data_IF_333841877680
#
_entry.id   IF_333841877680
#
_cell.length_a   1.000
_cell.length_b   1.000
_cell.length_c   1.000
_cell.angle_alpha   90.00
_cell.angle_beta   90.00
_cell.angle_gamma   90.00
#
_symmetry.space_group_name_H-M   'P 1'
#
loop_
_entity.id
_entity.type
_entity.pdbx_description
1 polymer ?
#
# COMPACT_ATOMS: atom_id res chain seq x y z
N UNK A 1 -22.37 -13.35 33.23
CA UNK A 1 -22.48 -12.39 32.33
C UNK A 1 -21.68 -11.75 32.19
N UNK A 2 -21.46 -10.73 32.92
CA UNK A 2 -20.10 -10.18 33.37
C UNK A 2 -18.85 -10.18 32.72
N UNK A 3 -18.18 -11.44 32.93
CA UNK A 3 -17.08 -12.04 32.60
C UNK A 3 -17.12 -12.21 31.09
N UNK A 4 -17.93 -12.84 29.93
CA UNK A 4 -18.52 -12.89 29.05
C UNK A 4 -18.33 -11.91 28.18
N UNK A 5 -18.88 -10.45 28.83
CA UNK A 5 -18.51 -9.31 28.00
C UNK A 5 -17.09 -8.77 28.49
N UNK A 6 -16.32 -8.88 28.77
CA UNK A 6 -14.97 -8.61 29.37
C UNK A 6 -14.50 -9.07 28.18
N UNK A 7 -14.49 -10.51 28.65
CA UNK A 7 -13.95 -10.82 27.51
C UNK A 7 -13.86 -10.62 25.94
N UNK A 8 -15.25 -10.59 25.50
CA UNK A 8 -15.72 -10.24 24.07
C UNK A 8 -14.98 -8.33 23.82
N UNK A 9 -15.40 -7.60 24.99
CA UNK A 9 -14.64 -6.73 24.75
C UNK A 9 -12.98 -6.23 24.38
N UNK A 10 -12.44 -7.34 25.42
CA UNK A 10 -11.21 -7.58 25.13
C UNK A 10 -10.47 -7.88 23.20
N UNK A 11 -11.84 -9.06 23.43
CA UNK A 11 -11.36 -9.61 21.88
C UNK A 11 -11.44 -8.62 20.82
N UNK A 12 -12.70 -7.71 20.88
CA UNK A 12 -13.09 -7.00 19.99
C UNK A 12 -12.00 -5.73 19.96
N UNK A 13 -11.21 -5.38 21.16
CA UNK A 13 -9.92 -4.42 21.12
C UNK A 13 -8.74 -5.05 19.99
N UNK A 14 -8.32 -6.09 20.66
CA UNK A 14 -7.29 -6.98 20.23
C UNK A 14 -7.69 -6.95 18.25
N UNK A 15 -8.72 -7.43 18.08
CA UNK A 15 -9.15 -7.36 16.12
C UNK A 15 -8.80 -5.89 15.64
N UNK A 16 -9.37 -4.45 16.32
CA UNK A 16 -9.49 -3.68 15.78
C UNK A 16 -7.89 -3.15 16.13
N UNK A 17 -7.07 -3.72 16.81
CA UNK A 17 -5.81 -3.11 16.93
C UNK A 17 -4.98 -3.66 16.02
N UNK A 18 -5.04 -4.77 15.83
CA UNK A 18 -4.80 -6.15 14.86
C UNK A 18 -4.56 -5.64 13.36
N UNK A 19 -6.26 -5.01 12.56
CA UNK A 19 -6.45 -4.55 11.75
C UNK A 19 -5.85 -3.24 10.99
N UNK A 20 -5.61 -2.17 12.52
CA UNK A 20 -5.11 -0.89 12.29
C UNK A 20 -3.86 -0.69 12.08
N UNK A 21 -2.94 -2.21 13.05
CA UNK A 21 -1.54 -2.13 12.32
C UNK A 21 -1.47 -2.54 11.22
N UNK A 22 -1.93 -3.66 10.41
CA UNK A 22 -1.94 -4.17 9.49
C UNK A 22 -1.90 -3.05 8.49
N UNK A 23 -2.94 -2.05 8.38
CA UNK A 23 -3.76 -1.00 7.75
C UNK A 23 -2.09 -0.19 7.52
N UNK A 24 -1.52 0.53 8.86
CA UNK A 24 -0.44 1.27 8.69
C UNK A 24 0.45 0.56 8.27
N UNK A 25 0.76 -1.00 8.27
CA UNK A 25 2.19 -1.60 7.56
C UNK A 25 2.03 -1.13 5.89
N UNK A 26 0.65 -1.84 5.72
CA UNK A 26 0.56 -2.06 4.42
C UNK A 26 0.40 0.14 3.77
N UNK A 27 0.14 0.74 4.59
CA UNK A 27 0.46 1.91 3.89
C UNK A 27 1.89 2.44 3.84
N UNK A 28 2.90 2.70 5.02
CA UNK A 28 3.80 2.22 5.21
C UNK A 28 4.55 1.66 3.88
N UNK A 29 4.66 0.51 3.60
CA UNK A 29 5.12 -0.01 2.74
C UNK A 29 4.86 0.43 1.52
N UNK A 30 3.60 0.70 0.93
CA UNK A 30 2.88 1.53 0.09
C UNK A 30 3.83 2.96 -0.54
N UNK A 31 3.71 3.53 0.47
CA UNK A 31 4.81 4.88 0.66
C UNK A 31 5.88 4.58 -0.12
N UNK A 32 6.61 3.60 0.50
CA UNK A 32 7.86 3.44 0.73
C UNK A 32 8.48 2.65 -1.04
N UNK A 33 7.29 1.99 -1.53
CA UNK A 33 7.66 1.63 -2.82
C UNK A 33 7.36 2.66 -3.73
N UNK A 34 6.61 3.85 -3.72
CA UNK A 34 6.29 4.52 -4.13
C UNK A 34 7.00 6.20 -4.10
N UNK A 35 7.83 6.08 -3.14
CA UNK A 35 8.97 6.57 -2.55
C UNK A 35 10.17 6.39 -3.97
N UNK A 36 10.66 5.28 -3.88
CA UNK A 36 11.30 4.49 -5.00
C UNK A 36 11.01 4.61 -6.20
N UNK A 37 9.98 4.23 -6.69
CA UNK A 37 9.31 3.90 -8.07
C UNK A 37 9.45 5.77 -8.48
N UNK A 38 9.04 6.52 -7.82
CA UNK A 38 8.92 7.97 -8.53
C UNK A 38 10.21 8.87 -8.42
N UNK A 39 11.83 8.21 -8.10
CA UNK A 39 12.68 8.72 -7.92
C UNK A 39 13.82 8.21 -8.75
N UNK A 40 13.65 6.69 -8.71
CA UNK A 40 14.33 6.09 -9.83
C UNK A 40 14.45 6.29 -11.51
N UNK A 41 15.90 6.08 -11.69
CA UNK A 41 16.18 6.41 -13.32
C UNK A 41 15.33 5.46 -14.12
N UNK A 42 15.02 4.36 -13.33
CA UNK A 42 14.88 2.93 -14.09
C UNK A 42 13.05 3.36 -14.46
N UNK A 43 12.76 2.92 -15.71
CA UNK A 43 10.83 2.78 -15.72
C UNK A 43 10.65 1.79 -15.38
N UNK A 44 9.80 2.21 -14.79
CA UNK A 44 8.64 1.24 -13.62
C UNK A 44 7.28 1.16 -14.85
N UNK A 45 6.52 0.16 -14.74
CA UNK A 45 5.31 0.48 -15.40
C UNK A 45 4.90 -0.78 -14.69
N UNK A 46 3.25 -0.64 -14.14
CA UNK A 46 2.94 -1.63 -13.86
C UNK A 46 0.97 -1.51 -14.49
N UNK A 47 0.61 -2.75 -16.10
CA UNK A 47 -0.07 -3.29 -16.34
C UNK A 47 -1.12 -4.31 -15.49
N UNK A 48 -2.05 -4.04 -16.08
CA UNK A 48 -3.34 -4.78 -15.47
C UNK A 48 -4.01 -5.88 -16.77
N UNK A 49 -4.68 -6.89 -16.27
CA UNK A 49 -4.98 -7.53 -17.42
C UNK A 49 -5.25 -7.59 -18.51
N UNK A 50 -6.24 -6.36 -18.38
CA UNK A 50 -6.68 -5.35 -19.55
C UNK A 50 -5.91 -4.80 -20.43
N UNK A 51 -4.95 -4.53 -20.04
CA UNK A 51 -3.46 -3.73 -20.65
C UNK A 51 -3.68 -2.60 -20.20
N UNK A 52 -4.50 -1.75 -19.24
CA UNK A 52 -4.60 -0.75 -18.90
C UNK A 52 -3.39 -0.73 -18.14
N UNK A 53 -2.58 0.82 -18.01
CA UNK A 53 -1.35 1.07 -17.08
C UNK A 53 -2.05 1.42 -15.91
N UNK A 54 -2.12 1.01 -14.59
CA UNK A 54 -2.08 1.02 -13.10
C UNK A 54 -1.10 1.96 -12.69
N UNK A 55 0.09 1.92 -13.04
CA UNK A 55 1.12 2.90 -12.80
C UNK A 55 2.33 3.17 -13.49
N UNK A 56 2.81 4.23 -14.04
CA UNK A 56 4.12 4.61 -14.70
C UNK A 56 5.09 6.08 -13.99
N UNK A 57 6.25 5.40 -13.73
CA UNK A 57 7.09 5.80 -13.08
C UNK A 57 7.50 7.27 -13.94
N UNK A 58 7.81 8.37 -13.29
CA UNK A 58 8.34 9.80 -13.83
C UNK A 58 9.20 9.81 -14.83
N UNK A 59 9.98 8.49 -14.45
CA UNK A 59 11.27 8.50 -15.62
C UNK A 59 10.89 8.12 -17.04
N UNK A 60 9.57 7.79 -17.62
CA UNK A 60 9.08 7.62 -18.32
C UNK A 60 9.77 8.75 -19.09
N UNK A 61 9.41 10.12 -19.11
CA UNK A 61 9.97 11.44 -19.79
C UNK A 61 11.17 11.15 -20.98
N UNK A 62 12.49 10.59 -19.45
CA UNK A 62 13.72 10.50 -20.14
C UNK A 62 14.34 9.73 -20.73
N UNK A 63 13.02 7.71 -20.34
CA UNK A 63 13.43 7.14 -21.16
C UNK A 63 12.89 6.66 -22.04
N UNK A 64 11.53 7.36 -22.36
CA UNK A 64 11.51 6.71 -23.93
C UNK A 64 11.09 8.47 -24.89
N UNK A 65 11.69 9.64 -24.04
CA UNK A 65 12.00 10.60 -24.80
C UNK A 65 10.55 11.37 -25.23
N UNK A 66 9.67 11.25 -24.53
CA UNK A 66 8.53 12.13 -24.09
C UNK A 66 8.74 13.20 -23.42
N UNK A 67 8.41 14.92 -23.89
CA UNK A 67 8.29 15.43 -22.91
C UNK A 67 6.70 16.32 -22.33
#
# INVERSE_FOLDING_TARGET
>A
VGSLLIESYERLIRIITEKKRMEKTLEESESKYRLIAENTSDLIAVMDRDRSLSYLSPSYEFVLGYE
#
